data_IF_046965877600
#
_entry.id   IF_046965877600
#
_cell.length_a   1.000
_cell.length_b   1.000
_cell.length_c   1.000
_cell.angle_alpha   90.00
_cell.angle_beta   90.00
_cell.angle_gamma   90.00
#
_symmetry.space_group_name_H-M   'P 1'
#
loop_
_entity.id
_entity.type
_entity.pdbx_description
1 polymer ?
#
# COMPACT_ATOMS: atom_id res chain seq x y z
N UNK A 1 -17.48 -47.65 -21.16
CA UNK A 1 -18.75 -46.77 -21.72
C UNK A 1 -18.50 -45.70 -20.62
N UNK A 2 -19.28 -46.07 -19.42
CA UNK A 2 -19.80 -45.52 -18.24
C UNK A 2 -18.59 -44.85 -16.95
N UNK A 3 -17.18 -45.61 -17.39
CA UNK A 3 -16.14 -44.85 -16.61
C UNK A 3 -15.63 -43.93 -17.53
N UNK A 4 -15.84 -43.76 -18.68
CA UNK A 4 -15.08 -42.64 -19.29
C UNK A 4 -15.92 -41.28 -19.30
N UNK A 5 -17.36 -41.76 -19.27
CA UNK A 5 -18.20 -40.42 -18.43
C UNK A 5 -18.41 -40.21 -17.77
N UNK A 6 -17.54 -40.85 -16.89
CA UNK A 6 -17.49 -40.22 -15.28
C UNK A 6 -16.27 -39.69 -15.49
N UNK A 7 -15.47 -39.54 -16.16
CA UNK A 7 -14.20 -39.04 -16.06
C UNK A 7 -14.23 -37.82 -16.38
N UNK A 8 -14.96 -37.70 -17.80
CA UNK A 8 -15.01 -36.39 -18.57
C UNK A 8 -16.19 -35.31 -17.81
N UNK A 9 -16.83 -35.86 -16.73
CA UNK A 9 -18.08 -35.17 -15.66
C UNK A 9 -17.26 -34.69 -14.58
N UNK A 10 -16.15 -35.22 -13.98
CA UNK A 10 -15.48 -34.86 -12.93
C UNK A 10 -14.28 -33.79 -13.32
N UNK A 11 -13.97 -33.78 -14.57
CA UNK A 11 -13.38 -32.99 -15.21
C UNK A 11 -13.42 -31.51 -15.65
N UNK A 12 -14.83 -31.40 -16.17
CA UNK A 12 -15.74 -30.73 -16.35
C UNK A 12 -16.03 -29.64 -14.91
N UNK A 13 -16.38 -30.10 -14.19
CA UNK A 13 -16.69 -29.93 -12.76
C UNK A 13 -15.67 -29.19 -11.87
N UNK A 14 -14.71 -29.76 -12.03
CA UNK A 14 -12.88 -28.78 -11.87
C UNK A 14 -12.78 -27.77 -12.43
N UNK A 15 -13.03 -27.53 -13.90
CA UNK A 15 -12.65 -26.65 -14.74
C UNK A 15 -13.33 -25.26 -14.19
N UNK A 16 -15.36 -25.82 -14.01
CA UNK A 16 -15.90 -25.04 -13.98
C UNK A 16 -15.99 -24.24 -12.09
N UNK A 17 -15.26 -25.05 -10.98
CA UNK A 17 -14.98 -24.46 -9.95
C UNK A 17 -13.68 -23.57 -9.86
N UNK A 18 -12.66 -23.85 -10.44
CA UNK A 18 -11.84 -22.96 -11.30
C UNK A 18 -12.04 -21.87 -11.88
N UNK A 19 -13.28 -21.57 -13.01
CA UNK A 19 -13.63 -20.39 -12.92
C UNK A 19 -13.96 -19.28 -11.69
N UNK A 20 -14.74 -20.12 -11.32
CA UNK A 20 -15.81 -19.62 -10.31
C UNK A 20 -14.63 -18.98 -8.80
N UNK A 21 -13.61 -19.74 -9.16
CA UNK A 21 -13.02 -19.56 -7.88
C UNK A 21 -11.67 -18.22 -8.49
N UNK A 22 -12.11 -17.73 -9.23
CA UNK A 22 -11.22 -16.66 -10.07
C UNK A 22 -11.78 -15.64 -9.92
N UNK A 23 -13.31 -14.74 -9.73
CA UNK A 23 -13.81 -14.20 -10.27
C UNK A 23 -13.38 -13.02 -9.08
N UNK A 24 -12.76 -12.17 -8.80
CA UNK A 24 -12.25 -10.98 -8.56
C UNK A 24 -13.05 -10.09 -8.90
N UNK A 25 -14.49 -9.44 -7.79
CA UNK A 25 -15.13 -8.34 -8.41
C UNK A 25 -14.14 -6.77 -8.12
N UNK A 26 -13.37 -6.83 -8.71
CA UNK A 26 -12.43 -5.85 -8.48
C UNK A 26 -13.05 -4.15 -9.15
N UNK A 27 -13.60 -2.78 -8.75
CA UNK A 27 -13.88 -1.64 -8.95
C UNK A 27 -12.75 -0.86 -8.77
N UNK A 28 -12.65 -0.11 -10.12
CA UNK A 28 -11.39 0.59 -10.26
C UNK A 28 -11.59 2.31 -8.70
N UNK A 29 -10.29 2.09 -8.40
CA UNK A 29 -9.89 3.09 -6.96
C UNK A 29 -10.80 4.56 -7.89
N UNK A 30 -11.18 5.06 -6.46
CA UNK A 30 -12.09 6.63 -6.97
C UNK A 30 -11.22 7.60 -7.20
N UNK A 31 -9.78 7.35 -7.42
CA UNK A 31 -8.36 8.31 -7.49
C UNK A 31 -7.42 7.23 -8.39
N UNK A 32 -6.78 8.01 -9.20
CA UNK A 32 -5.89 7.33 -10.20
C UNK A 32 -4.62 6.58 -9.09
N UNK A 33 -4.38 7.83 -8.24
CA UNK A 33 -3.34 7.06 -6.98
C UNK A 33 -3.41 7.48 -5.67
N UNK A 34 -2.69 7.46 -4.90
CA UNK A 34 -3.21 7.95 -2.81
C UNK A 34 -1.65 7.90 -2.55
N UNK A 35 -1.07 8.86 -2.23
CA UNK A 35 0.27 9.09 -1.67
C UNK A 35 -0.02 9.81 -0.19
N UNK A 36 0.97 9.15 0.72
CA UNK A 36 0.28 9.21 2.20
C UNK A 36 1.82 9.88 2.62
N UNK A 37 1.76 11.17 3.74
CA UNK A 37 3.16 11.57 4.08
C UNK A 37 2.22 11.89 5.83
N UNK A 38 3.50 11.42 6.34
CA UNK A 38 3.26 11.89 8.09
C UNK A 38 4.56 11.29 8.94
N UNK A 39 3.70 10.88 10.04
CA UNK A 39 4.66 10.29 11.41
C UNK A 39 3.83 9.10 11.84
N UNK A 40 4.38 8.58 12.89
CA UNK A 40 3.74 7.07 13.80
C UNK A 40 1.92 7.10 12.90
N UNK A 41 1.49 7.83 13.06
CA UNK A 41 -0.23 8.04 13.09
C UNK A 41 -0.11 7.44 11.44
N UNK A 42 0.24 7.14 10.53
CA UNK A 42 -0.27 6.81 9.71
C UNK A 42 1.01 5.69 8.79
N UNK A 43 2.32 5.31 9.56
CA UNK A 43 3.23 4.94 9.25
C UNK A 43 2.84 3.79 9.21
N UNK A 44 3.25 3.02 8.03
CA UNK A 44 2.95 1.36 7.64
C UNK A 44 3.95 0.12 7.82
N UNK A 45 5.51 1.08 8.24
CA UNK A 45 6.72 0.47 7.94
C UNK A 45 7.61 0.77 7.43
N UNK A 46 7.87 2.62 7.20
CA UNK A 46 8.85 3.16 6.65
C UNK A 46 10.20 2.72 8.08
N UNK A 47 9.79 2.54 8.93
CA UNK A 47 11.46 2.79 9.89
C UNK A 47 11.56 0.88 9.84
N UNK A 48 11.04 0.04 10.01
CA UNK A 48 11.10 -1.34 10.21
C UNK A 48 12.77 -1.78 10.60
N UNK A 49 13.30 -1.13 9.10
CA UNK A 49 14.98 -1.43 8.82
C UNK A 49 15.68 -0.44 8.94
N UNK A 50 15.53 0.75 9.66
CA UNK A 50 15.88 1.88 10.07
C UNK A 50 16.58 1.29 11.63
N UNK A 51 18.26 1.97 11.75
CA UNK A 51 18.85 1.66 13.06
C UNK A 51 18.03 3.37 13.94
N UNK A 52 16.99 2.67 14.25
CA UNK A 52 16.24 3.68 15.09
C UNK A 52 14.91 3.34 16.17
N UNK A 53 15.14 3.56 17.72
CA UNK A 53 13.60 3.53 18.29
C UNK A 53 12.31 3.51 18.07
N UNK A 54 12.12 4.36 16.75
CA UNK A 54 10.73 4.47 16.74
C UNK A 54 10.51 3.41 15.60
N UNK A 55 9.92 2.39 15.88
CA UNK A 55 9.57 1.25 15.32
C UNK A 55 8.42 0.49 15.80
N UNK A 56 7.77 -0.03 14.57
CA UNK A 56 6.25 -0.88 15.55
C UNK A 56 6.39 -2.02 14.65
N UNK A 57 7.12 -2.96 14.75
CA UNK A 57 7.21 -4.17 14.22
C UNK A 57 7.49 -5.52 15.37
N UNK A 58 6.45 -4.80 16.28
CA UNK A 58 6.21 -5.99 17.71
C UNK A 58 5.17 -5.76 17.94
N UNK A 59 5.01 -7.02 18.95
CA UNK A 59 3.52 -7.04 19.28
C UNK A 59 3.93 -5.93 21.16
N UNK A 60 2.51 -5.27 20.85
CA UNK A 60 1.37 -5.25 20.45
C UNK A 60 0.78 -5.22 19.16
N UNK A 61 1.79 -4.19 18.57
CA UNK A 61 1.09 -3.63 17.25
C UNK A 61 1.22 -4.27 15.89
N UNK A 62 -0.35 -4.90 15.49
CA UNK A 62 -0.65 -5.28 14.36
C UNK A 62 -1.34 -6.25 14.80
N UNK A 63 -1.81 -6.69 15.99
CA UNK A 63 -2.15 -7.70 16.23
C UNK A 63 -3.98 -7.84 15.73
N UNK A 64 -4.20 -7.00 15.45
CA UNK A 64 -5.89 -7.03 14.78
C UNK A 64 -5.72 -6.83 12.84
N UNK A 65 -4.48 -6.57 12.29
CA UNK A 65 -3.94 -6.71 11.27
C UNK A 65 -3.68 -8.21 10.43
N UNK A 66 -3.70 -7.95 9.16
CA UNK A 66 -4.24 -9.19 8.51
C UNK A 66 -3.21 -10.05 8.21
N UNK A 67 -1.83 -9.00 8.19
CA UNK A 67 -0.41 -9.51 8.44
C UNK A 67 0.25 -8.42 9.71
N UNK A 68 1.11 -9.62 10.63
CA UNK A 68 1.91 -9.57 12.10
C UNK A 68 3.14 -8.47 11.25
N UNK A 69 2.92 -7.88 12.89
CA UNK A 69 4.59 -6.98 12.40
C UNK A 69 4.66 -5.85 11.48
N UNK A 70 3.53 -5.38 11.02
CA UNK A 70 4.33 -4.33 9.64
C UNK A 70 4.49 -3.25 9.50
N UNK A 71 4.56 -2.41 11.17
CA UNK A 71 5.39 -1.46 11.68
C UNK A 71 4.23 -0.10 12.23
N UNK A 72 3.05 -0.31 11.89
CA UNK A 72 1.87 0.26 12.40
C UNK A 72 1.89 0.35 13.41
N UNK A 73 1.68 1.88 13.90
CA UNK A 73 1.74 2.70 15.54
C UNK A 73 0.46 2.22 16.08
N UNK A 74 -0.38 1.37 16.04
CA UNK A 74 -1.68 0.85 16.29
C UNK A 74 -1.66 -0.78 16.13
N UNK A 75 -3.03 -1.50 16.85
CA UNK A 75 -3.08 -2.60 16.77
C UNK A 75 -3.62 -3.10 15.31
N UNK A 76 -3.97 -2.28 14.41
CA UNK A 76 -4.47 -3.01 12.89
C UNK A 76 -4.82 -1.36 12.16
N UNK A 77 -5.91 -1.49 11.69
CA UNK A 77 -5.28 -0.42 10.09
C UNK A 77 -5.44 1.15 11.11
N UNK A 78 -4.73 2.25 9.94
CA UNK A 78 -4.53 3.30 10.34
C UNK A 78 -5.30 3.77 10.26
N UNK A 79 -5.29 5.47 10.05
CA UNK A 79 -6.32 6.61 9.24
C UNK A 79 -6.10 6.23 7.87
N UNK A 80 -4.55 6.40 7.25
CA UNK A 80 -4.66 6.33 5.58
C UNK A 80 -4.96 4.94 5.07
N UNK A 81 -5.05 3.65 5.69
CA UNK A 81 -5.52 2.23 5.55
C UNK A 81 -7.29 2.39 4.91
N UNK A 82 -7.75 3.16 6.06
CA UNK A 82 -9.30 3.14 6.40
C UNK A 82 -9.75 3.76 4.85
N UNK A 83 -8.93 5.40 4.79
CA UNK A 83 -8.91 6.15 3.38
C UNK A 83 -9.23 5.16 1.98
N UNK A 84 -7.50 4.50 1.85
CA UNK A 84 -7.78 3.89 1.10
C UNK A 84 -8.58 2.60 0.29
N UNK A 85 -8.75 1.72 1.53
CA UNK A 85 -10.21 0.83 1.23
C UNK A 85 -11.57 2.14 0.87
N UNK A 86 -11.67 3.30 1.46
CA UNK A 86 -13.27 3.79 1.11
C UNK A 86 -12.47 4.56 -0.28
N UNK A 87 -11.46 4.83 -0.76
CA UNK A 87 -10.97 4.87 -2.16
C UNK A 87 -11.50 3.60 -3.51
N UNK A 88 -11.45 2.46 -2.51
CA UNK A 88 -11.64 1.46 -3.63
C UNK A 88 -10.17 0.82 -3.86
N UNK A 89 -8.78 1.16 -3.12
CA UNK A 89 -7.91 0.43 -3.62
C UNK A 89 -8.21 -1.31 -2.91
N UNK A 90 -7.57 -2.09 -3.90
CA UNK A 90 -7.84 -3.61 -4.03
C UNK A 90 -6.74 -3.82 -2.40
N UNK A 91 -5.60 -3.68 -2.30
CA UNK A 91 -4.39 -3.63 -1.20
C UNK A 91 -4.12 -2.07 -0.73
N UNK A 92 -3.19 -2.52 0.53
CA UNK A 92 -3.33 -1.35 0.92
C UNK A 92 -2.09 -0.89 0.50
N UNK A 93 -2.18 0.60 0.28
CA UNK A 93 -0.82 1.49 0.13
C UNK A 93 0.29 0.71 0.76
N UNK A 94 1.70 0.38 0.09
CA UNK A 94 3.02 0.02 0.38
C UNK A 94 3.86 1.10 1.31
N UNK A 95 4.83 0.67 2.24
CA UNK A 95 5.54 1.93 2.69
C UNK A 95 6.62 2.25 1.54
N UNK A 96 7.20 3.44 1.57
CA UNK A 96 8.55 3.51 0.53
C UNK A 96 9.29 2.65 0.80
N UNK A 97 9.84 2.65 2.14
CA UNK A 97 10.92 1.47 1.88
C UNK A 97 11.11 0.04 1.16
N UNK A 98 9.58 0.03 1.26
CA UNK A 98 9.53 -1.55 0.33
C UNK A 98 9.23 -1.61 -1.02
N UNK A 99 8.48 -0.50 -1.65
CA UNK A 99 7.90 -0.30 -2.90
C UNK A 99 8.92 -0.28 -3.93
N UNK A 100 8.07 -0.98 -5.21
CA UNK A 100 8.45 -0.91 -6.25
C UNK A 100 8.55 -0.02 -7.32
N UNK A 101 8.61 0.64 -7.93
CA UNK A 101 8.68 1.43 -9.17
C UNK A 101 6.99 1.61 -9.92
N UNK A 102 6.54 0.42 -9.91
CA UNK A 102 5.52 0.16 -9.98
C UNK A 102 4.32 0.73 -9.42
N UNK A 103 4.47 0.22 -7.84
CA UNK A 103 3.94 0.85 -7.03
C UNK A 103 3.84 2.28 -6.62
N UNK A 104 4.99 2.44 -6.76
CA UNK A 104 4.86 4.41 -6.70
C UNK A 104 4.01 5.27 -7.84
N UNK A 105 3.44 4.27 -9.09
CA UNK A 105 2.87 4.94 -9.18
C UNK A 105 1.04 4.88 -9.19
N UNK A 106 0.75 4.07 -8.49
CA UNK A 106 -0.24 3.72 -7.97
C UNK A 106 -0.63 4.30 -6.56
N UNK A 107 0.18 4.93 -5.87
CA UNK A 107 0.76 5.49 -4.91
C UNK A 107 0.88 4.87 -3.84
N UNK A 108 2.51 5.44 -2.64
CA UNK A 108 3.05 4.74 -1.71
C UNK A 108 2.71 5.82 -0.48
N UNK A 109 3.41 4.96 0.78
CA UNK A 109 3.10 5.76 1.73
C UNK A 109 4.69 6.32 2.65
N UNK A 110 5.01 7.08 2.73
CA UNK A 110 6.34 7.99 3.09
C UNK A 110 6.27 8.34 4.68
N UNK A 111 5.34 8.06 5.27
CA UNK A 111 4.92 8.37 6.46
C UNK A 111 6.22 7.71 7.55
N UNK A 112 6.68 8.00 8.27
CA UNK A 112 8.28 7.78 8.99
C UNK A 112 7.57 8.35 10.59
N UNK A 113 7.82 7.63 11.63
CA UNK A 113 7.80 7.72 12.55
C UNK A 113 8.84 8.57 13.23
N UNK A 114 8.45 9.50 14.59
CA UNK A 114 9.41 10.28 14.94
C UNK A 114 9.59 11.46 13.85
N UNK A 115 9.10 11.53 12.62
CA UNK A 115 9.26 12.49 11.59
C UNK A 115 9.12 13.83 12.17
N UNK A 116 9.95 14.65 12.03
CA UNK A 116 9.66 16.25 11.94
C UNK A 116 9.37 17.15 11.12
N UNK A 117 8.26 18.39 11.46
CA UNK A 117 8.17 19.24 9.88
C UNK A 117 9.73 19.84 9.39
N UNK A 118 10.48 19.90 10.26
CA UNK A 118 11.71 20.84 10.51
C UNK A 118 12.78 19.99 10.40
N UNK A 119 13.41 20.09 9.85
CA UNK A 119 15.01 18.76 10.33
C UNK A 119 15.29 18.31 11.73
N UNK A 120 15.89 20.33 12.44
CA UNK A 120 16.35 20.07 13.53
C UNK A 120 15.21 19.29 14.83
N UNK A 121 13.23 19.04 13.93
CA UNK A 121 12.57 18.34 15.04
C UNK A 121 12.10 16.63 14.72
N UNK A 122 12.81 16.68 13.54
CA UNK A 122 13.18 15.15 13.23
C UNK A 122 14.42 14.49 13.74
N UNK A 123 14.90 14.31 14.67
CA UNK A 123 15.97 13.66 15.66
C UNK A 123 15.66 11.72 15.19
N UNK A 124 17.20 11.27 15.17
CA UNK A 124 17.16 10.21 15.40
C UNK A 124 16.74 9.32 14.43
N UNK A 125 17.60 8.94 13.25
CA UNK A 125 17.39 7.78 11.94
C UNK A 125 15.91 7.54 11.44
N UNK A 126 15.11 8.83 11.00
CA UNK A 126 13.85 8.73 10.63
C UNK A 126 13.87 9.38 9.14
N UNK A 127 13.09 8.89 8.34
CA UNK A 127 12.72 9.78 7.41
C UNK A 127 12.17 10.57 7.40
N UNK A 128 12.64 11.95 6.88
CA UNK A 128 12.62 13.36 7.50
C UNK A 128 11.65 13.55 6.10
N UNK A 129 10.44 14.70 6.34
CA UNK A 129 9.93 15.10 5.58
C UNK A 129 10.51 16.35 4.44
N UNK A 130 11.64 16.71 4.90
CA UNK A 130 12.77 17.21 3.61
C UNK A 130 13.35 15.88 3.02
N UNK A 131 13.69 14.72 3.63
CA UNK A 131 14.08 13.92 2.56
C UNK A 131 12.82 13.10 1.54
N UNK A 132 11.73 13.48 1.93
CA UNK A 132 10.38 13.04 0.94
C UNK A 132 10.08 14.19 0.21
N UNK A 133 9.88 15.65 0.45
CA UNK A 133 10.52 16.91 -0.66
C UNK A 133 11.67 16.77 -1.32
N UNK A 134 12.86 15.81 -0.93
CA UNK A 134 13.21 16.32 -2.02
C UNK A 134 13.32 14.88 -3.02
N UNK A 135 12.51 13.84 -2.93
CA UNK A 135 11.76 13.15 -3.42
C UNK A 135 10.48 13.85 -4.53
N UNK A 136 10.52 15.48 -4.29
CA UNK A 136 9.51 16.47 -4.92
C UNK A 136 9.40 16.78 -6.23
N UNK A 137 11.42 16.02 -6.63
CA UNK A 137 11.76 16.57 -8.30
C UNK A 137 10.57 14.74 -8.92
N UNK A 138 11.01 13.52 -8.20
CA UNK A 138 10.07 12.62 -8.64
C UNK A 138 8.60 12.10 -8.31
N UNK A 139 8.47 12.90 -7.37
CA UNK A 139 7.08 12.94 -6.89
C UNK A 139 6.30 14.05 -7.90
N UNK A 140 6.77 15.07 -8.47
CA UNK A 140 5.92 15.86 -9.51
C UNK A 140 6.04 15.54 -10.81
N UNK A 141 7.39 14.91 -10.75
CA UNK A 141 7.57 14.18 -12.07
C UNK A 141 6.63 12.92 -12.53
N UNK A 142 6.22 12.46 -11.69
CA UNK A 142 5.09 11.33 -11.61
C UNK A 142 3.48 11.88 -11.41
N UNK A 143 3.67 13.10 -10.78
CA UNK A 143 2.27 13.83 -10.97
C UNK A 143 1.90 14.53 -12.29
N UNK A 144 2.90 14.35 -13.11
CA UNK A 144 3.14 14.85 -14.48
C UNK A 144 2.75 13.86 -15.54
N UNK A 145 3.36 12.74 -14.89
CA UNK A 145 2.64 11.51 -15.88
C UNK A 145 1.35 11.09 -16.15
N UNK A 146 0.80 11.33 -14.32
CA UNK A 146 -0.60 11.07 -14.07
C UNK A 146 -1.47 11.83 -14.59
N UNK A 147 -1.03 13.37 -14.23
CA UNK A 147 -1.47 14.31 -15.23
C UNK A 147 -1.65 13.94 -17.04
N UNK A 148 -0.21 13.60 -17.60
CA UNK A 148 -0.19 13.08 -19.18
C UNK A 148 -0.85 12.15 -19.47
N UNK A 149 -1.34 11.22 -18.72
CA UNK A 149 -2.44 9.87 -18.56
C UNK A 149 -3.54 10.39 -18.71
N UNK A 150 -4.18 11.31 -17.72
CA UNK A 150 -5.87 11.79 -17.96
C UNK A 150 -5.50 12.92 -18.87
N UNK A 151 -4.53 13.26 -19.64
CA UNK A 151 -5.06 14.47 -20.57
C UNK A 151 -6.09 13.78 -21.92
N UNK A 152 -6.15 12.45 -21.87
CA UNK A 152 -7.37 11.88 -22.97
C UNK A 152 -8.80 12.07 -21.65
N UNK A 153 -9.11 12.52 -20.47
CA UNK A 153 -9.83 13.01 -20.07
C UNK A 153 -10.08 14.60 -20.58
N UNK A 154 -10.70 14.86 -21.45
CA UNK A 154 -10.76 16.33 -21.85
C UNK A 154 -11.98 17.16 -20.35
N UNK A 155 -11.56 18.19 -19.63
CA UNK A 155 -12.63 19.03 -19.40
C UNK A 155 -13.02 19.65 -20.29
#
# INVERSE_FOLDING_TARGET
MAHESSFLVLVHVFILLWHFGTYKVSSEPKVPCYFIFGDSLVDNGNNNELYSKWKANYRPYGIDFPKVDTGRFCNGRTTADIIGQFLGFDDFIPPYATATDEEISTGVNYASAGCGIREETGSHNVITICELTGTNCLFLSRLRKVKSYNMLWNI
#
